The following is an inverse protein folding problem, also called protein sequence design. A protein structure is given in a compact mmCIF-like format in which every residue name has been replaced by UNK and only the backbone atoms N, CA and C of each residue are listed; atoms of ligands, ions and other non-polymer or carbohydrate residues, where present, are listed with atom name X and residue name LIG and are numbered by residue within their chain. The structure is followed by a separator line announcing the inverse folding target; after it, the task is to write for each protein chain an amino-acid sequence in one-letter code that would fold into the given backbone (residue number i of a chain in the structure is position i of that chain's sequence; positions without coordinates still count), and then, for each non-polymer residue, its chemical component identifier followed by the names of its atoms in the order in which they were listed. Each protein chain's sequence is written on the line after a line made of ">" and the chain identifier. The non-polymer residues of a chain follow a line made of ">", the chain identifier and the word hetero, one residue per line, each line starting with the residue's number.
data_IF_392093789643
#
_entry.id   IF_392093789643
#
_cell.length_a   1.000
_cell.length_b   1.000
_cell.length_c   1.000
_cell.angle_alpha   90.00
_cell.angle_beta   90.00
_cell.angle_gamma   90.00
#
_symmetry.space_group_name_H-M   'P 1'
#
loop_
_entity.id
_entity.type
_entity.pdbx_description
1 polymer ?
#
# COMPACT_ATOMS: atom_id res chain seq x y z
N UNK A 1 18.13 -39.47 -11.82
CA UNK A 1 17.99 -39.09 -13.36
C UNK A 1 18.41 -37.59 -13.73
N UNK A 2 19.22 -37.09 -14.10
CA UNK A 2 19.79 -35.83 -14.48
C UNK A 2 18.64 -35.31 -14.99
N UNK A 3 18.14 -34.19 -15.35
CA UNK A 3 17.76 -33.39 -16.42
C UNK A 3 18.05 -32.39 -16.89
N UNK A 4 18.53 -32.50 -18.12
CA UNK A 4 19.16 -31.52 -18.73
C UNK A 4 18.17 -30.26 -19.00
N UNK A 5 19.04 -29.16 -18.93
CA UNK A 5 17.92 -27.66 -18.97
C UNK A 5 18.13 -27.51 -20.71
N UNK A 6 17.65 -27.61 -21.38
CA UNK A 6 17.47 -26.62 -22.86
C UNK A 6 17.58 -25.42 -23.45
N UNK A 7 18.88 -24.71 -22.99
CA UNK A 7 19.05 -23.34 -23.48
C UNK A 7 18.53 -23.16 -24.78
N UNK A 8 17.51 -22.45 -25.27
CA UNK A 8 16.79 -22.08 -26.35
C UNK A 8 17.36 -20.79 -26.60
N UNK A 9 18.57 -20.65 -27.45
CA UNK A 9 19.11 -19.50 -28.21
C UNK A 9 18.57 -19.16 -29.08
N UNK A 10 17.16 -17.93 -29.05
CA UNK A 10 16.82 -16.99 -29.78
C UNK A 10 17.79 -16.11 -30.88
N UNK A 11 17.71 -16.82 -32.01
CA UNK A 11 18.46 -15.72 -33.16
C UNK A 11 18.02 -14.74 -33.58
N UNK A 12 18.40 -14.05 -32.95
CA UNK A 12 17.91 -12.38 -33.89
C UNK A 12 18.24 -12.06 -34.96
N UNK A 13 17.93 -12.31 -36.01
CA UNK A 13 18.53 -11.74 -37.20
C UNK A 13 17.91 -10.15 -37.86
N UNK A 14 19.14 -9.71 -37.81
CA UNK A 14 19.05 -8.04 -38.26
C UNK A 14 19.19 -8.26 -39.61
N UNK A 15 18.37 -7.40 -40.25
CA UNK A 15 18.08 -7.04 -40.99
C UNK A 15 18.56 -5.55 -41.42
N UNK A 16 20.08 -5.34 -41.82
CA UNK A 16 20.27 -4.19 -42.24
C UNK A 16 20.05 -3.61 -43.20
N UNK A 17 18.99 -2.61 -43.51
CA UNK A 17 18.99 -2.11 -44.67
C UNK A 17 19.89 -0.76 -44.71
N UNK A 18 20.72 -0.65 -45.25
CA UNK A 18 21.91 0.58 -45.49
C UNK A 18 21.19 1.76 -46.68
N UNK A 19 20.40 2.69 -46.11
CA UNK A 19 20.45 4.19 -47.03
C UNK A 19 21.19 5.31 -46.61
N UNK A 20 22.28 5.37 -47.21
CA UNK A 20 22.78 6.45 -47.55
C UNK A 20 22.15 7.68 -47.83
N UNK A 21 21.75 8.86 -47.09
CA UNK A 21 20.82 9.78 -47.46
C UNK A 21 22.23 10.99 -47.25
N UNK A 22 22.19 12.06 -48.15
CA UNK A 22 23.23 13.53 -48.46
C UNK A 22 23.07 14.13 -47.33
N UNK A 23 23.50 14.27 -45.89
CA UNK A 23 23.46 15.23 -45.11
C UNK A 23 24.09 16.71 -45.80
N UNK A 24 22.52 17.42 -45.46
CA UNK A 24 22.83 18.80 -46.20
C UNK A 24 22.73 19.63 -44.37
N UNK A 25 23.49 20.39 -43.62
CA UNK A 25 23.45 20.57 -42.35
C UNK A 25 22.73 22.11 -42.37
N UNK A 26 21.73 22.43 -42.31
CA UNK A 26 21.11 23.61 -41.39
C UNK A 26 21.10 23.45 -39.75
N UNK A 27 21.70 24.39 -39.43
CA UNK A 27 21.58 24.29 -37.76
C UNK A 27 19.99 24.80 -37.48
N UNK A 28 19.28 23.94 -36.99
CA UNK A 28 18.24 23.74 -36.36
C UNK A 28 17.62 22.48 -35.39
N UNK A 29 17.58 23.20 -33.97
CA UNK A 29 16.93 22.48 -33.10
C UNK A 29 16.79 21.41 -32.94
N UNK A 30 17.56 20.67 -32.06
CA UNK A 30 17.66 19.13 -31.37
C UNK A 30 16.97 18.19 -31.46
N UNK A 31 15.94 19.53 -30.71
CA UNK A 31 14.13 18.73 -29.72
C UNK A 31 13.28 17.36 -30.97
N UNK A 32 14.00 17.23 -32.31
CA UNK A 32 13.11 16.28 -33.32
C UNK A 32 13.36 15.37 -33.65
N UNK A 33 14.94 15.13 -33.02
CA UNK A 33 15.42 13.75 -33.87
C UNK A 33 15.86 12.33 -32.64
N UNK A 34 15.03 12.91 -31.36
CA UNK A 34 15.39 11.94 -30.28
C UNK A 34 14.01 10.84 -30.46
N UNK A 35 13.38 11.03 -31.33
CA UNK A 35 12.12 10.34 -31.58
C UNK A 35 12.37 8.82 -32.00
N UNK A 36 13.62 8.60 -33.21
CA UNK A 36 13.75 7.26 -34.21
C UNK A 36 15.45 6.97 -33.67
N UNK A 37 16.31 7.39 -33.12
CA UNK A 37 17.58 6.76 -33.41
C UNK A 37 17.53 5.16 -31.73
N UNK A 38 18.48 4.60 -32.34
CA UNK A 38 18.67 3.54 -31.18
C UNK A 38 19.79 3.71 -31.07
N UNK A 39 19.87 3.29 -29.53
CA UNK A 39 20.75 3.51 -28.52
C UNK A 39 22.32 3.81 -29.19
N UNK A 40 22.66 2.81 -29.78
CA UNK A 40 23.66 2.16 -30.87
C UNK A 40 24.09 3.85 -31.06
N UNK A 41 23.24 4.50 -31.99
CA UNK A 41 24.00 5.80 -32.82
C UNK A 41 24.32 7.03 -31.27
N UNK A 42 23.64 6.87 -30.10
CA UNK A 42 24.12 7.51 -29.33
C UNK A 42 25.44 7.22 -28.89
N UNK A 43 26.55 6.34 -28.95
CA UNK A 43 27.89 6.18 -28.73
C UNK A 43 28.60 6.83 -29.26
N UNK A 44 28.97 7.50 -30.28
CA UNK A 44 29.48 7.95 -31.25
C UNK A 44 29.41 9.63 -30.97
N UNK A 45 28.62 10.09 -30.05
CA UNK A 45 28.76 11.70 -29.61
C UNK A 45 29.04 11.49 -28.42
N UNK A 46 31.09 11.53 -28.21
CA UNK A 46 31.97 11.57 -27.25
C UNK A 46 31.29 12.04 -25.65
N UNK A 47 29.70 11.47 -25.53
CA UNK A 47 29.10 12.15 -24.06
C UNK A 47 28.85 10.64 -23.55
N UNK A 48 29.04 10.41 -22.32
CA UNK A 48 28.46 9.41 -21.47
C UNK A 48 27.21 9.04 -21.68
N UNK A 49 26.28 8.05 -21.73
CA UNK A 49 25.43 7.45 -21.07
C UNK A 49 24.64 8.55 -20.09
N UNK A 50 25.19 8.67 -19.57
CA UNK A 50 24.87 9.74 -18.35
C UNK A 50 24.67 11.30 -18.38
N UNK A 51 25.45 11.36 -19.03
CA UNK A 51 25.61 12.97 -19.52
C UNK A 51 24.26 13.06 -20.49
N UNK A 52 23.93 12.12 -21.45
CA UNK A 52 22.56 12.06 -22.64
C UNK A 52 21.44 11.80 -21.50
N UNK A 53 21.17 11.37 -20.27
CA UNK A 53 19.87 11.29 -19.70
C UNK A 53 19.84 12.94 -18.76
N UNK A 54 21.21 13.52 -18.26
CA UNK A 54 20.93 14.51 -17.65
C UNK A 54 20.76 15.59 -18.72
N UNK A 55 21.13 15.51 -19.65
CA UNK A 55 20.37 16.04 -20.76
C UNK A 55 19.07 16.32 -21.08
N UNK A 56 18.09 15.02 -21.64
CA UNK A 56 17.38 15.08 -21.63
C UNK A 56 16.50 14.99 -20.69
N UNK A 57 16.78 15.83 -19.70
CA UNK A 57 16.15 15.88 -18.26
C UNK A 57 15.16 14.68 -18.14
N UNK A 58 14.04 14.88 -16.77
CA UNK A 58 13.78 13.79 -16.11
C UNK A 58 12.56 12.95 -17.05
N UNK A 59 12.79 11.58 -17.85
CA UNK A 59 11.94 11.13 -18.03
C UNK A 59 11.31 10.62 -17.61
N UNK A 60 10.26 10.39 -17.44
CA UNK A 60 9.29 9.63 -16.32
C UNK A 60 9.26 8.15 -16.85
N UNK A 61 9.66 7.49 -15.57
CA UNK A 61 9.55 5.70 -15.27
C UNK A 61 8.83 5.16 -14.59
N UNK A 62 7.79 4.38 -14.79
CA UNK A 62 6.83 3.77 -14.25
C UNK A 62 6.17 4.73 -12.94
N UNK A 63 5.77 6.24 -13.08
CA UNK A 63 5.17 7.31 -12.88
C UNK A 63 6.16 7.60 -11.72
N UNK A 64 7.82 7.43 -11.79
CA UNK A 64 8.39 8.33 -11.48
C UNK A 64 9.41 8.94 -12.07
N UNK A 65 9.70 10.55 -11.75
CA UNK A 65 10.33 11.34 -12.15
C UNK A 65 12.19 11.74 -11.85
N UNK A 66 12.20 11.20 -10.36
CA UNK A 66 13.39 10.75 -10.36
C UNK A 66 13.36 9.66 -9.49
N UNK A 67 13.95 8.39 -10.24
CA UNK A 67 13.30 6.49 -9.33
C UNK A 67 14.86 6.80 -8.65
N UNK A 68 14.31 6.08 -7.17
CA UNK A 68 15.48 5.45 -6.41
C UNK A 68 14.91 3.89 -6.22
N UNK A 69 16.15 3.14 -5.98
CA UNK A 69 15.78 1.60 -5.31
C UNK A 69 16.83 1.43 -4.76
N UNK A 70 15.76 0.85 -3.41
CA UNK A 70 16.66 0.16 -2.15
C UNK A 70 17.56 -1.09 -2.49
N UNK A 71 18.99 -0.85 -2.63
CA UNK A 71 19.66 -2.56 -2.72
C UNK A 71 20.04 -2.37 -1.43
N UNK A 72 19.69 -3.44 -0.48
CA UNK A 72 19.66 -3.95 0.41
C UNK A 72 19.42 -5.51 0.82
N UNK A 73 20.41 -5.89 2.41
CA UNK A 73 19.69 -7.28 2.45
C UNK A 73 18.65 -7.63 3.01
N UNK A 74 17.87 -6.58 3.10
CA UNK A 74 16.63 -6.93 4.21
C UNK A 74 15.75 -6.02 3.92
N UNK A 75 15.92 -4.46 4.66
CA UNK A 75 15.41 -3.59 4.28
C UNK A 75 16.01 -2.22 4.92
N UNK A 76 15.40 -1.02 3.98
CA UNK A 76 16.09 0.18 4.19
C UNK A 76 15.06 0.93 5.08
N UNK A 77 15.95 1.46 6.24
CA UNK A 77 14.75 2.07 7.27
C UNK A 77 14.52 3.59 6.54
N UNK A 78 13.60 4.39 6.41
CA UNK A 78 13.26 5.66 6.34
C UNK A 78 12.60 6.43 7.64
N UNK A 79 13.35 7.49 8.45
CA UNK A 79 13.39 8.21 8.76
C UNK A 79 13.04 9.51 8.73
N UNK A 80 12.40 10.07 10.34
CA UNK A 80 11.52 11.48 10.02
C UNK A 80 12.77 12.70 9.44
N UNK A 81 13.90 12.46 10.01
CA UNK A 81 14.58 13.18 9.67
C UNK A 81 16.31 12.39 9.36
N UNK A 82 16.82 13.52 8.57
CA UNK A 82 18.16 13.69 7.97
C UNK A 82 19.12 13.05 9.37
N UNK A 83 19.25 12.15 10.25
CA UNK A 83 19.83 11.41 10.67
C UNK A 83 19.65 10.11 11.68
N UNK A 84 20.89 9.34 11.96
CA UNK A 84 20.63 7.57 12.52
C UNK A 84 19.76 7.75 13.55
N UNK A 85 19.15 8.93 14.46
CA UNK A 85 18.42 9.26 15.83
C UNK A 85 17.02 9.58 15.29
N UNK A 86 16.87 9.69 14.03
CA UNK A 86 15.41 10.11 13.37
C UNK A 86 14.31 8.61 13.73
N UNK A 87 13.16 9.33 14.00
CA UNK A 87 12.21 8.58 14.41
C UNK A 87 11.91 7.59 12.97
N UNK A 88 11.90 6.70 12.61
CA UNK A 88 11.30 5.45 12.22
C UNK A 88 9.86 5.86 11.28
N UNK A 89 9.87 6.06 10.07
CA UNK A 89 8.59 6.37 9.53
C UNK A 89 8.03 5.50 8.59
N UNK A 90 8.80 4.56 8.18
CA UNK A 90 8.44 3.21 6.89
C UNK A 90 9.99 2.87 6.87
N UNK A 91 9.94 1.01 6.23
CA UNK A 91 10.88 0.51 5.51
C UNK A 91 10.88 0.25 4.42
N UNK A 92 11.64 0.16 3.20
CA UNK A 92 11.89 -0.33 2.05
C UNK A 92 12.15 -1.45 1.78
N UNK A 93 11.86 -2.68 1.43
CA UNK A 93 12.05 -3.98 1.35
C UNK A 93 13.54 -3.77 0.27
N UNK A 94 14.57 -4.46 -0.12
CA UNK A 94 15.03 -4.53 -1.27
C UNK A 94 14.28 -4.82 -2.32
N UNK A 95 15.00 -3.94 -3.56
CA UNK A 95 14.13 -3.62 -4.63
C UNK A 95 13.07 -2.64 -5.07
N UNK A 96 12.60 -1.98 -3.70
CA UNK A 96 11.49 -1.05 -3.29
C UNK A 96 11.97 0.09 -4.17
N UNK A 97 10.78 1.04 -5.05
CA UNK A 97 10.91 2.29 -5.79
C UNK A 97 10.48 3.33 -4.69
N UNK A 98 11.03 4.41 -4.88
CA UNK A 98 10.86 5.38 -4.34
C UNK A 98 10.79 6.66 -5.59
N UNK A 99 10.73 7.85 -5.21
CA UNK A 99 11.03 8.97 -5.85
C UNK A 99 11.67 10.24 -4.88
N UNK A 100 12.84 10.05 -5.59
CA UNK A 100 14.16 11.15 -4.59
C UNK A 100 13.48 12.51 -5.05
N UNK A 101 12.88 13.16 -3.95
CA UNK A 101 12.81 14.43 -3.75
C UNK A 101 13.91 15.77 -3.56
N UNK A 102 15.03 15.13 -2.96
CA UNK A 102 16.27 15.74 -2.78
C UNK A 102 17.16 15.26 -1.82
N UNK A 103 18.77 15.71 -1.88
CA UNK A 103 19.79 15.11 -1.31
C UNK A 103 20.57 16.52 0.17
N UNK A 104 20.03 15.69 1.05
CA UNK A 104 20.88 16.25 2.11
C UNK A 104 22.58 15.69 2.94
N UNK A 105 23.28 15.79 2.35
CA UNK A 105 24.63 15.51 2.92
C UNK A 105 24.61 13.54 2.56
N UNK A 106 24.81 12.94 3.57
CA UNK A 106 24.28 11.65 3.16
C UNK A 106 23.61 10.97 3.48
N UNK A 107 22.35 11.93 3.06
CA UNK A 107 20.72 11.48 3.35
C UNK A 107 20.18 11.87 1.99
N UNK A 108 18.79 10.99 1.86
CA UNK A 108 18.21 11.33 0.32
C UNK A 108 16.90 11.64 1.42
N UNK A 109 15.80 12.35 0.32
CA UNK A 109 14.53 12.77 1.21
C UNK A 109 13.70 11.76 0.06
N UNK A 110 13.38 11.09 0.20
CA UNK A 110 12.32 10.43 -0.89
C UNK A 110 10.31 10.58 -0.29
N UNK A 111 9.82 10.05 -1.38
CA UNK A 111 8.51 9.59 -1.24
C UNK A 111 8.81 8.26 -2.12
N UNK A 112 7.96 6.84 -1.37
CA UNK A 112 7.70 6.09 -1.52
C UNK A 112 6.11 5.26 -0.88
N UNK A 113 5.20 5.22 -1.93
CA UNK A 113 3.86 4.59 -1.41
C UNK A 113 3.48 5.56 -0.30
N UNK A 114 3.19 5.60 0.56
CA UNK A 114 2.93 6.30 1.05
C UNK A 114 3.94 6.93 2.36
N UNK A 115 5.13 6.64 2.73
CA UNK A 115 5.85 7.03 3.23
C UNK A 115 6.33 8.03 2.79
N UNK A 116 7.08 9.41 3.52
CA UNK A 116 7.79 10.18 3.14
C UNK A 116 8.51 10.58 4.16
N UNK A 117 10.05 10.44 3.82
CA UNK A 117 11.01 10.82 4.68
C UNK A 117 12.50 10.39 4.21
N UNK A 118 13.50 10.30 4.93
CA UNK A 118 14.94 10.09 4.75
C UNK A 118 15.73 8.82 4.50
N UNK A 119 16.07 8.36 4.29
CA UNK A 119 17.03 7.20 3.79
C UNK A 119 18.62 8.03 3.59
N UNK A 120 19.49 7.04 3.77
CA UNK A 120 20.86 7.14 3.84
C UNK A 120 21.30 6.55 2.16
N UNK A 121 22.07 7.62 1.72
CA UNK A 121 22.58 7.10 0.24
C UNK A 121 23.09 6.40 -0.07
N UNK A 122 24.05 5.21 0.46
CA UNK A 122 25.01 4.21 0.66
C UNK A 122 23.67 2.97 0.26
N UNK A 123 22.26 2.91 0.25
CA UNK A 123 21.81 2.15 0.46
C UNK A 123 20.60 1.95 -0.55
N UNK A 124 20.79 3.39 -1.71
CA UNK A 124 19.84 3.87 -2.47
C UNK A 124 20.25 3.96 -3.93
N UNK A 125 20.01 3.06 -4.84
CA UNK A 125 20.53 3.34 -6.03
C UNK A 125 19.73 4.35 -6.51
N UNK A 126 20.29 5.09 -7.83
CA UNK A 126 19.91 6.38 -8.06
C UNK A 126 20.49 6.46 -9.76
N UNK A 127 19.61 7.42 -10.87
CA UNK A 127 20.04 7.78 -11.77
C UNK A 127 19.80 6.85 -12.93
N UNK A 128 21.10 6.52 -13.59
CA UNK A 128 20.88 5.18 -14.77
C UNK A 128 20.74 3.69 -13.76
N UNK A 129 21.69 3.84 -12.49
CA UNK A 129 21.90 2.27 -11.75
C UNK A 129 20.27 1.79 -11.37
N UNK A 130 19.51 3.11 -10.88
CA UNK A 130 18.03 3.16 -10.44
C UNK A 130 16.91 2.43 -11.45
N UNK A 131 17.24 2.93 -12.87
CA UNK A 131 16.28 3.20 -14.32
C UNK A 131 16.66 1.25 -14.36
N UNK A 132 17.89 1.01 -14.96
CA UNK A 132 18.09 -0.33 -14.78
C UNK A 132 17.58 -1.59 -14.54
N UNK A 133 17.74 -1.21 -12.76
CA UNK A 133 17.44 -2.09 -11.88
C UNK A 133 15.73 -2.22 -11.67
N UNK A 134 14.94 -0.92 -12.07
CA UNK A 134 13.53 -0.63 -12.15
C UNK A 134 12.88 -1.72 -13.51
N UNK A 135 13.71 -1.57 -14.52
CA UNK A 135 13.54 -2.33 -15.63
C UNK A 135 13.62 -3.82 -15.31
N UNK A 136 14.28 -4.08 -14.67
CA UNK A 136 14.42 -6.00 -14.32
C UNK A 136 13.66 -6.14 -13.54
N UNK A 137 12.71 -5.39 -12.84
CA UNK A 137 12.07 -5.73 -11.28
C UNK A 137 10.87 -5.95 -11.33
N UNK A 138 10.33 -4.67 -12.43
CA UNK A 138 8.61 -3.72 -13.05
C UNK A 138 8.55 -5.24 -13.11
N UNK A 139 7.24 -5.29 -12.56
CA UNK A 139 6.19 -6.69 -13.01
C UNK A 139 4.61 -5.99 -13.46
N UNK A 140 3.83 -6.53 -13.93
CA UNK A 140 2.58 -5.91 -14.65
C UNK A 140 1.65 -6.97 -13.77
N UNK A 141 0.88 -5.28 -12.77
CA UNK A 141 -0.41 -6.29 -12.08
C UNK A 141 -1.47 -5.64 -12.62
N UNK A 142 -2.92 -6.40 -12.03
CA UNK A 142 -4.38 -6.17 -12.40
C UNK A 142 -5.10 -5.72 -10.87
N UNK A 143 -4.63 -3.81 -11.02
CA UNK A 143 -5.76 -3.35 -9.55
C UNK A 143 -7.32 -3.84 -9.73
N UNK A 144 -7.80 -4.11 -9.07
CA UNK A 144 -9.46 -4.49 -8.89
C UNK A 144 -9.72 -2.46 -8.49
N UNK A 145 -10.75 -2.17 -9.92
CA UNK A 145 -11.58 -1.54 -10.06
C UNK A 145 -12.74 -0.67 -8.98
N UNK A 146 -12.94 -1.98 -8.49
CA UNK A 146 -14.53 -2.37 -7.73
C UNK A 146 -14.33 -3.10 -6.40
N UNK A 147 -14.63 -3.37 -5.29
CA UNK A 147 -15.01 -4.29 -3.96
C UNK A 147 -15.74 -5.45 -4.77
N UNK A 148 -15.33 -6.94 -4.00
CA UNK A 148 -15.65 -8.10 -5.02
C UNK A 148 -15.73 -8.96 -6.00
N UNK A 149 -14.26 -8.34 -6.56
CA UNK A 149 -13.90 -9.00 -8.19
C UNK A 149 -13.32 -9.91 -7.88
N UNK A 150 -13.57 -10.95 -8.29
CA UNK A 150 -13.81 -12.50 -7.77
C UNK A 150 -13.04 -13.13 -8.74
N UNK A 151 -11.58 -13.48 -7.95
CA UNK A 151 -10.79 -14.65 -8.41
C UNK A 151 -11.03 -15.81 -8.61
N UNK A 152 -11.50 -16.67 -10.08
CA UNK A 152 -12.01 -17.85 -10.44
C UNK A 152 -10.52 -18.74 -11.20
N UNK A 153 -11.39 -20.19 -10.80
CA UNK A 153 -10.13 -20.97 -11.59
C UNK A 153 -10.29 -21.23 -13.21
N UNK A 154 -11.57 -20.80 -13.46
CA UNK A 154 -11.14 -20.35 -15.06
C UNK A 154 -11.76 -19.42 -15.96
N UNK A 155 -11.40 -18.70 -16.81
CA UNK A 155 -11.86 -17.67 -17.26
C UNK A 155 -13.19 -17.65 -17.76
N UNK A 156 -14.64 -17.70 -16.53
CA UNK A 156 -15.46 -18.29 -16.88
C UNK A 156 -16.43 -17.65 -15.66
N UNK A 157 -18.22 -17.70 -15.87
CA UNK A 157 -18.46 -17.89 -14.27
C UNK A 157 -19.34 -18.32 -13.98
N UNK A 158 -19.44 -19.78 -14.22
CA UNK A 158 -19.93 -20.40 -13.76
C UNK A 158 -18.86 -21.62 -12.76
N UNK A 159 -17.65 -21.23 -12.91
CA UNK A 159 -16.52 -22.02 -12.47
C UNK A 159 -16.43 -21.71 -10.73
N UNK A 160 -15.63 -22.31 -10.18
CA UNK A 160 -15.49 -21.89 -8.74
C UNK A 160 -15.18 -20.91 -8.33
N UNK A 161 -15.03 -20.15 -7.02
CA UNK A 161 -14.58 -19.00 -6.62
C UNK A 161 -13.34 -18.88 -5.48
N UNK A 162 -12.31 -18.53 -5.46
CA UNK A 162 -10.94 -19.22 -5.32
C UNK A 162 -11.23 -17.99 -3.92
N UNK A 163 -11.56 -16.63 -4.63
CA UNK A 163 -11.57 -15.49 -3.59
C UNK A 163 -11.92 -14.78 -4.34
N UNK A 164 -12.29 -13.59 -3.24
CA UNK A 164 -12.26 -11.95 -4.14
C UNK A 164 -11.41 -10.86 -3.72
N UNK A 165 -11.17 -10.00 -4.64
CA UNK A 165 -9.95 -9.23 -4.44
C UNK A 165 -11.13 -7.86 -3.60
N UNK A 166 -10.45 -6.74 -3.00
CA UNK A 166 -10.85 -5.49 -2.59
C UNK A 166 -10.52 -4.51 -3.96
N UNK A 167 -11.15 -3.32 -3.60
CA UNK A 167 -11.34 -2.62 -4.15
C UNK A 167 -9.69 -1.68 -4.03
N UNK A 168 -8.98 -1.65 -5.15
CA UNK A 168 -7.23 -1.15 -5.32
C UNK A 168 -6.18 -2.24 -5.04
N UNK A 169 -6.97 -3.61 -4.41
CA UNK A 169 -6.01 -4.93 -4.18
C UNK A 169 -5.40 -5.17 -6.22
N UNK A 170 -4.26 -5.16 -5.40
CA UNK A 170 -3.89 -5.93 -6.92
C UNK A 170 -3.05 -7.35 -7.00
N UNK A 171 -2.98 -8.19 -8.49
CA UNK A 171 -2.12 -9.18 -8.37
C UNK A 171 -1.64 -9.28 -9.81
N UNK A 172 -0.12 -9.72 -9.17
CA UNK A 172 0.80 -10.25 -10.79
C UNK A 172 -0.33 -10.84 -12.23
N UNK A 173 0.04 -10.05 -13.14
CA UNK A 173 -0.68 -10.54 -14.20
C UNK A 173 0.00 -11.50 -14.64
N UNK A 174 -0.20 -12.55 -15.14
CA UNK A 174 0.36 -13.84 -15.66
C UNK A 174 0.07 -13.63 -17.14
N UNK A 175 -0.95 -13.54 -17.86
CA UNK A 175 -1.23 -13.14 -19.30
C UNK A 175 -2.94 -12.80 -19.82
N UNK A 176 -3.26 -11.83 -20.28
CA UNK A 176 -4.29 -11.08 -20.66
C UNK A 176 -4.91 -11.82 -21.85
N UNK A 177 -6.23 -11.93 -20.85
CA UNK A 177 -6.95 -13.10 -22.75
C UNK A 177 -8.15 -12.21 -22.82
N UNK A 178 -9.24 -12.93 -24.01
CA UNK A 178 -10.15 -12.00 -24.02
C UNK A 178 -11.39 -12.21 -23.31
N UNK A 179 -11.46 -10.77 -22.69
CA UNK A 179 -12.17 -10.33 -21.55
C UNK A 179 -11.90 -11.16 -19.90
N UNK A 180 -10.80 -11.57 -19.80
CA UNK A 180 -9.95 -12.11 -18.71
C UNK A 180 -8.95 -11.67 -18.26
N UNK A 181 -8.41 -11.70 -17.56
CA UNK A 181 -6.96 -11.74 -17.07
C UNK A 181 -6.43 -12.85 -15.85
N UNK A 182 -5.61 -13.53 -16.77
CA UNK A 182 -5.26 -14.69 -15.48
C UNK A 182 -4.00 -13.87 -15.02
N UNK A 183 -4.11 -13.87 -13.69
CA UNK A 183 -3.19 -13.30 -12.62
C UNK A 183 -2.73 -14.69 -11.48
N UNK A 184 -1.85 -14.40 -10.68
CA UNK A 184 -0.81 -15.14 -9.96
C UNK A 184 -1.75 -14.58 -8.47
N UNK A 185 -2.38 -15.69 -7.80
CA UNK A 185 -2.99 -15.52 -6.40
C UNK A 185 -2.04 -16.42 -5.18
N UNK A 186 -1.13 -16.17 -4.67
CA UNK A 186 0.02 -16.84 -4.09
C UNK A 186 1.24 -17.62 -4.73
N UNK A 187 0.69 -19.41 -5.16
CA UNK A 187 1.49 -19.83 -5.66
C UNK A 187 0.15 -20.73 -7.05
N UNK A 188 -0.73 -20.14 -7.13
CA UNK A 188 -1.93 -20.57 -7.86
C UNK A 188 -2.27 -19.75 -8.47
N UNK A 189 -2.89 -20.25 -10.21
CA UNK A 189 -3.14 -19.35 -11.01
C UNK A 189 -4.57 -19.17 -11.28
N UNK A 190 -5.10 -18.27 -11.09
CA UNK A 190 -6.76 -17.36 -10.88
C UNK A 190 -7.01 -16.77 -12.31
N UNK A 191 -8.59 -16.39 -12.34
CA UNK A 191 -8.86 -15.62 -13.34
C UNK A 191 -9.54 -14.53 -12.87
N UNK A 192 -9.59 -13.19 -13.26
CA UNK A 192 -10.52 -12.13 -13.40
C UNK A 192 -10.85 -11.59 -14.36
N UNK A 193 -12.14 -11.01 -14.16
CA UNK A 193 -13.06 -10.30 -15.44
C UNK A 193 -11.94 -9.06 -15.62
N UNK A 194 -11.64 -8.46 -16.96
CA UNK A 194 -10.63 -7.38 -17.23
C UNK A 194 -11.91 -6.29 -17.36
N UNK A 195 -13.27 -5.83 -17.35
CA UNK A 195 -13.86 -5.23 -17.39
C UNK A 195 -14.01 -4.52 -15.71
N UNK A 196 -13.32 -5.12 -14.93
CA UNK A 196 -13.12 -4.65 -13.39
C UNK A 196 -11.88 -4.32 -12.68
N UNK A 197 -11.29 -4.47 -13.50
CA UNK A 197 -9.86 -4.31 -13.47
C UNK A 197 -8.74 -3.93 -14.06
N UNK A 198 -7.81 -3.02 -13.60
CA UNK A 198 -6.66 -2.05 -14.54
C UNK A 198 -5.17 -2.27 -14.00
N UNK A 199 -4.92 -2.71 -15.69
CA UNK A 199 -3.49 -3.46 -15.99
C UNK A 199 -2.70 -2.41 -16.05
N UNK A 200 -1.54 -2.36 -14.97
CA UNK A 200 -0.48 -1.26 -14.91
C UNK A 200 0.80 -2.03 -14.50
N UNK A 201 1.89 -1.69 -14.97
CA UNK A 201 3.16 -1.51 -14.58
C UNK A 201 3.73 -1.20 -13.16
N UNK A 202 3.78 -2.19 -11.96
CA UNK A 202 4.05 -1.77 -10.67
C UNK A 202 5.36 -2.15 -10.39
N UNK A 203 6.07 -1.25 -9.47
CA UNK A 203 7.01 -1.38 -8.26
C UNK A 203 6.74 -1.10 -6.94
N UNK A 204 7.62 -2.24 -6.20
CA UNK A 204 7.27 -2.35 -4.76
C UNK A 204 7.68 -0.69 -4.22
N UNK A 205 6.70 -0.49 -2.77
CA UNK A 205 7.37 0.77 -2.04
C UNK A 205 7.70 0.16 -1.17
N UNK A 206 7.46 1.14 -0.16
CA UNK A 206 8.05 1.52 1.50
C UNK A 206 6.96 1.16 1.71
N UNK A 207 6.76 0.19 2.74
CA UNK A 207 5.44 -0.23 4.36
C UNK A 207 5.61 1.06 4.99
N UNK A 208 4.64 1.67 5.61
CA UNK A 208 4.71 2.08 7.21
C UNK A 208 5.09 1.67 8.32
N UNK A 209 5.87 2.26 9.17
CA UNK A 209 5.62 2.04 10.42
C UNK A 209 4.54 1.11 11.40
N UNK A 210 3.48 1.75 10.77
CA UNK A 210 2.26 1.62 11.30
C UNK A 210 1.81 0.56 10.84
N UNK A 211 2.01 0.18 9.10
CA UNK A 211 1.35 -1.12 8.53
C UNK A 211 1.92 -2.33 9.09
N UNK A 212 3.83 -1.92 9.25
CA UNK A 212 4.36 -3.06 10.14
C UNK A 212 4.17 -3.25 11.28
N UNK A 213 3.78 -2.49 12.45
CA UNK A 213 3.09 -3.14 13.60
C UNK A 213 1.74 -3.45 13.93
N UNK A 214 0.92 -3.04 12.76
CA UNK A 214 -0.37 -3.33 13.17
C UNK A 214 -1.21 -4.14 11.92
N UNK A 215 -0.72 -3.78 10.71
CA UNK A 215 -1.07 -4.92 9.80
C UNK A 215 -1.73 -3.60 8.71
N UNK A 216 -1.69 -4.21 7.76
CA UNK A 216 -1.52 -3.65 5.80
C UNK A 216 -2.88 -2.81 5.69
N UNK A 217 -2.95 -1.99 5.51
CA UNK A 217 -4.21 -1.00 5.64
C UNK A 217 -4.82 -0.23 6.57
N UNK A 218 -3.61 0.04 7.78
CA UNK A 218 -4.06 0.32 9.08
C UNK A 218 -3.53 1.82 8.92
N UNK A 219 -4.29 2.66 8.87
CA UNK A 219 -3.89 4.24 9.13
C UNK A 219 -3.05 4.58 10.57
N UNK A 220 -2.78 5.35 10.05
CA UNK A 220 -2.13 6.42 11.42
C UNK A 220 -3.01 6.83 12.34
N UNK A 221 -3.92 7.54 11.86
CA UNK A 221 -5.29 8.27 12.32
C UNK A 221 -6.08 6.89 13.19
N UNK A 222 -6.10 5.52 12.95
CA UNK A 222 -6.32 4.56 13.48
C UNK A 222 -5.62 3.94 14.69
N UNK A 223 -4.26 4.50 14.54
CA UNK A 223 -3.43 3.84 15.83
C UNK A 223 -3.43 4.65 16.60
N UNK A 224 -3.44 6.37 16.24
CA UNK A 224 -3.71 7.37 17.35
C UNK A 224 -5.05 7.25 18.16
N UNK A 225 -5.97 7.04 17.43
CA UNK A 225 -7.29 6.57 17.97
C UNK A 225 -7.28 5.58 19.07
N UNK A 226 -6.35 4.76 18.74
CA UNK A 226 -6.51 3.51 19.96
C UNK A 226 -5.27 4.03 20.87
N UNK A 227 -4.59 4.90 20.63
CA UNK A 227 -3.65 4.71 21.89
C UNK A 227 -4.21 6.22 22.61
N UNK A 228 -5.01 6.93 22.22
CA UNK A 228 -5.85 7.37 22.75
C UNK A 228 -6.98 7.41 23.52
N UNK A 229 -7.69 6.28 23.35
CA UNK A 229 -8.29 5.63 23.91
C UNK A 229 -8.07 4.97 25.07
N UNK A 230 -6.75 4.32 24.90
CA UNK A 230 -5.86 3.25 25.65
C UNK A 230 -5.32 4.29 27.52
N UNK A 231 -5.43 5.83 26.91
CA UNK A 231 -4.53 6.54 27.96
C UNK A 231 -6.15 6.81 29.05
N UNK A 232 -7.38 6.02 28.54
CA UNK A 232 -8.40 6.55 29.85
C UNK A 232 -8.37 5.52 30.43
N UNK A 233 -8.05 4.24 30.15
CA UNK A 233 -8.11 2.50 30.98
C UNK A 233 -7.57 2.94 32.49
N UNK A 234 -8.85 2.89 33.24
CA UNK A 234 -8.96 3.07 34.50
C UNK A 234 -10.43 3.98 35.37
N UNK A 235 -10.03 4.52 34.13
CA UNK A 235 -11.50 5.95 34.00
C UNK A 235 -12.97 5.13 34.78
N UNK A 236 -13.56 5.86 35.73
CA UNK A 236 -14.44 5.05 36.01
C UNK A 236 -15.85 4.99 34.79
N UNK A 237 -16.84 4.28 34.65
CA UNK A 237 -18.17 3.87 33.44
C UNK A 237 -19.15 4.70 34.59
N UNK A 238 -19.47 5.64 33.97
CA UNK A 238 -20.73 6.07 34.51
C UNK A 238 -22.19 6.33 33.43
N UNK A 239 -23.52 5.28 33.73
CA UNK A 239 -24.52 5.52 32.69
C UNK A 239 -24.75 6.65 32.13
N UNK A 240 -24.86 7.29 31.09
CA UNK A 240 -25.18 8.20 30.54
C UNK A 240 -24.16 9.16 30.22
N UNK A 241 -22.70 8.79 30.46
CA UNK A 241 -21.90 9.82 30.97
C UNK A 241 -20.67 9.69 29.61
N UNK A 242 -20.19 10.70 28.67
CA UNK A 242 -19.36 11.01 28.02
C UNK A 242 -18.04 11.67 28.69
N UNK A 243 -17.41 11.50 29.39
CA UNK A 243 -16.44 12.10 30.21
C UNK A 243 -15.18 11.14 30.25
N UNK A 244 -14.38 10.96 29.11
CA UNK A 244 -13.37 10.56 29.10
C UNK A 244 -12.36 9.96 30.31
N UNK A 245 -12.62 11.25 31.82
CA UNK A 245 -11.50 11.17 32.42
C UNK A 245 -13.02 11.39 33.86
N UNK A 246 -14.02 11.63 33.97
CA UNK A 246 -14.84 11.55 34.68
C UNK A 246 -15.55 10.63 35.15
N UNK A 247 -16.19 10.24 33.66
CA UNK A 247 -16.91 8.67 33.55
C UNK A 247 -17.74 8.49 32.29
N UNK A 248 -17.46 7.48 31.41
CA UNK A 248 -18.52 7.34 30.08
C UNK A 248 -19.14 6.19 30.44
N UNK A 249 -20.12 6.17 29.52
CA UNK A 249 -20.77 4.39 29.16
C UNK A 249 -20.23 4.04 28.08
N UNK A 250 -20.47 3.19 27.83
CA UNK A 250 -20.16 2.31 26.24
C UNK A 250 -20.09 3.03 24.87
N UNK A 251 -20.58 3.62 24.90
CA UNK A 251 -21.11 4.65 23.61
C UNK A 251 -21.02 6.31 23.62
N UNK A 252 -20.70 6.95 25.28
CA UNK A 252 -20.15 7.83 25.85
C UNK A 252 -18.63 7.57 25.41
N UNK A 253 -17.80 6.41 25.49
CA UNK A 253 -16.57 6.57 25.65
C UNK A 253 -16.38 6.38 23.84
N UNK A 254 -17.02 5.58 23.34
CA UNK A 254 -16.64 5.88 21.75
C UNK A 254 -17.08 7.02 21.05
N UNK A 255 -17.98 7.60 21.33
CA UNK A 255 -18.23 8.84 21.09
C UNK A 255 -17.23 9.99 21.02
N UNK A 256 -16.84 10.06 22.34
CA UNK A 256 -16.24 11.32 23.17
C UNK A 256 -14.13 10.56 22.23
N UNK A 257 -14.27 9.78 22.17
CA UNK A 257 -12.52 9.26 21.40
C UNK A 257 -12.64 9.32 19.90
N UNK A 258 -13.86 9.17 19.06
CA UNK A 258 -13.73 9.97 17.70
C UNK A 258 -13.91 10.94 17.50
N UNK A 259 -14.90 12.03 18.17
CA UNK A 259 -14.77 12.87 18.64
C UNK A 259 -13.60 13.71 18.40
N UNK A 260 -12.42 13.67 18.82
CA UNK A 260 -11.21 14.08 19.10
C UNK A 260 -10.79 13.76 17.22
N UNK A 261 -10.81 12.74 16.73
CA UNK A 261 -10.40 13.12 15.14
C UNK A 261 -11.89 13.44 14.21
N UNK A 262 -12.38 13.98 14.47
CA UNK A 262 -13.55 14.45 13.77
C UNK A 262 -15.10 13.79 13.09
N UNK A 263 -15.14 12.66 13.77
CA UNK A 263 -16.02 11.65 13.49
C UNK A 263 -17.13 11.92 14.54
N UNK A 264 -18.43 12.01 14.37
CA UNK A 264 -19.48 12.42 15.30
C UNK A 264 -19.86 10.99 14.82
N UNK A 265 -20.38 10.62 16.23
CA UNK A 265 -21.07 9.68 16.98
C UNK A 265 -22.12 9.77 17.55
N UNK A 266 -23.66 8.86 17.49
CA UNK A 266 -23.79 9.02 18.48
C UNK A 266 -24.26 8.63 19.77
N UNK A 267 -25.02 9.15 21.00
CA UNK A 267 -24.69 8.53 22.05
C UNK A 267 -25.87 7.39 22.32
N UNK A 268 -25.82 6.61 21.66
CA UNK A 268 -26.60 5.28 21.61
C UNK A 268 -26.00 3.78 20.32
N UNK A 269 -25.50 3.08 21.58
CA UNK A 269 -24.77 2.00 20.96
C UNK A 269 -25.50 0.93 19.63
N UNK A 270 -26.68 1.52 19.87
CA UNK A 270 -27.93 0.90 18.45
C UNK A 270 -27.81 1.54 17.17
N UNK A 271 -27.80 2.98 17.24
CA UNK A 271 -27.71 3.34 16.42
C UNK A 271 -26.21 3.57 15.86
N UNK A 272 -25.16 3.88 16.91
CA UNK A 272 -23.34 3.36 16.41
C UNK A 272 -23.74 2.21 15.37
N UNK A 273 -24.26 1.31 15.92
CA UNK A 273 -24.16 0.25 15.17
C UNK A 273 -24.28 0.06 13.66
N UNK A 274 -25.56 0.96 13.35
CA UNK A 274 -25.95 0.94 11.89
C UNK A 274 -25.24 1.96 11.15
N UNK A 275 -23.98 3.12 11.46
CA UNK A 275 -23.25 3.39 10.93
C UNK A 275 -21.85 2.67 10.34
N UNK A 276 -21.60 3.13 8.96
CA UNK A 276 -19.99 2.73 8.28
C UNK A 276 -20.28 1.46 7.64
N UNK A 277 -19.19 1.19 7.07
CA UNK A 277 -19.10 -0.02 6.62
C UNK A 277 -19.11 -1.33 7.43
N UNK A 278 -20.06 -2.47 6.96
CA UNK A 278 -20.14 -3.42 8.00
C UNK A 278 -18.99 -4.71 7.50
N UNK A 279 -17.90 -4.60 8.92
CA UNK A 279 -16.70 -5.94 8.44
C UNK A 279 -16.77 -7.05 8.73
N UNK A 280 -16.33 -8.27 8.54
CA UNK A 280 -16.44 -9.60 9.32
C UNK A 280 -14.91 -9.09 10.19
N UNK A 281 -15.09 -10.50 11.59
CA UNK A 281 -13.68 -9.99 12.41
C UNK A 281 -12.09 -10.36 11.68
N UNK A 282 -12.14 -11.32 10.48
CA UNK A 282 -10.82 -11.37 10.11
C UNK A 282 -10.75 -10.20 9.06
N UNK A 283 -11.45 -9.31 8.52
CA UNK A 283 -11.51 -8.29 7.95
C UNK A 283 -11.09 -6.59 8.64
N UNK A 284 -11.62 -6.80 10.24
CA UNK A 284 -11.62 -5.98 11.62
C UNK A 284 -10.11 -5.27 11.33
N UNK A 285 -9.62 -4.38 11.53
CA UNK A 285 -8.87 -3.19 11.58
C UNK A 285 -8.84 -2.29 13.06
N UNK A 286 -8.01 -1.78 13.46
CA UNK A 286 -7.84 -1.22 14.83
C UNK A 286 -8.54 0.03 14.35
N UNK A 287 -9.29 0.27 15.57
CA UNK A 287 -9.86 1.64 15.39
C UNK A 287 -11.72 0.78 14.57
N UNK A 288 -11.78 -0.19 14.52
CA UNK A 288 -13.18 -0.54 14.35
C UNK A 288 -14.01 -0.62 15.69
N UNK A 289 -15.40 -0.51 15.17
CA UNK A 289 -16.10 -0.71 16.45
C UNK A 289 -16.83 -1.69 16.60
N UNK A 290 -16.77 -2.18 17.28
CA UNK A 290 -17.29 -3.82 17.63
C UNK A 290 -18.44 -4.04 18.93
N UNK A 291 -19.72 -4.13 18.13
CA UNK A 291 -20.70 -4.25 18.69
C UNK A 291 -21.36 -5.87 19.63
N UNK A 292 -21.74 -5.54 20.66
CA UNK A 292 -22.60 -6.76 21.51
C UNK A 292 -23.22 -6.42 21.52
N UNK A 293 -24.43 -8.05 21.95
CA UNK A 293 -25.79 -8.19 21.83
C UNK A 293 -25.85 -9.72 23.04
N UNK A 294 -26.67 -9.53 23.71
CA UNK A 294 -27.09 -10.60 24.60
C UNK A 294 -28.46 -10.74 24.25
N UNK A 295 -28.72 -11.08 22.81
CA UNK A 295 -29.55 -12.05 22.22
C UNK A 295 -29.42 -10.87 20.77
N UNK A 296 -31.09 -10.14 20.33
CA UNK A 296 -31.38 -9.65 19.24
C UNK A 296 -31.07 -8.28 19.49
N UNK A 297 -30.77 -8.11 20.24
CA UNK A 297 -30.32 -6.18 20.97
C UNK A 297 -29.00 -5.76 21.18
N UNK A 298 -28.56 -4.93 20.44
CA UNK A 298 -26.83 -4.20 20.64
C UNK A 298 -27.37 -3.55 21.59
N UNK A 299 -26.24 -3.80 22.85
CA UNK A 299 -26.03 -3.37 24.37
C UNK A 299 -24.73 -3.15 24.90
N UNK A 300 -23.89 -3.10 23.98
CA UNK A 300 -22.55 -2.90 24.18
C UNK A 300 -21.68 -2.53 22.67
N UNK A 301 -21.09 -1.71 23.39
CA UNK A 301 -20.02 -1.23 22.59
C UNK A 301 -18.44 -0.75 22.55
N UNK A 302 -17.12 -1.58 21.95
CA UNK A 302 -15.75 -1.14 22.30
C UNK A 302 -15.30 -0.59 20.69
N UNK A 303 -13.94 -0.42 20.96
CA UNK A 303 -12.85 -0.33 20.01
C UNK A 303 -12.00 -1.23 19.67
N UNK A 304 -11.90 -1.99 18.92
CA UNK A 304 -11.26 -2.89 18.42
C UNK A 304 -9.42 -2.38 18.15
N UNK A 305 -8.95 -2.93 18.83
CA UNK A 305 -7.20 -2.72 19.16
C UNK A 305 -6.33 -3.53 18.07
N UNK A 306 -6.86 -4.00 17.39
CA UNK A 306 -6.33 -5.84 16.64
C UNK A 306 -5.88 -6.39 17.88
N UNK A 307 -4.97 -8.38 16.98
CA UNK A 307 -4.86 -9.09 17.75
C UNK A 307 -5.81 -9.60 18.95
N UNK A 308 -6.97 -9.66 18.59
CA UNK A 308 -8.22 -9.92 19.21
C UNK A 308 -9.11 -9.23 20.32
N UNK A 309 -8.04 -8.01 20.49
CA UNK A 309 -8.39 -7.17 21.87
C UNK A 309 -9.71 -6.35 21.59
N UNK A 310 -9.86 -5.71 22.43
CA UNK A 310 -11.22 -4.35 22.66
C UNK A 310 -11.09 -3.41 23.92
N UNK A 311 -11.05 -2.27 23.37
CA UNK A 311 -11.00 -1.33 24.97
C UNK A 311 -12.51 -1.02 24.60
N UNK A 312 -12.86 -1.03 25.79
CA UNK A 312 -14.44 -0.50 26.12
C UNK A 312 -14.73 0.35 27.64
N UNK A 313 -15.78 1.07 27.70
CA UNK A 313 -16.39 1.42 29.29
C UNK A 313 -17.42 0.18 29.64
N UNK A 314 -16.39 -0.61 30.53
CA UNK A 314 -17.32 -2.32 30.70
C UNK A 314 -18.52 -1.93 31.74
N UNK A 315 -18.19 -1.47 33.31
CA UNK A 315 -19.26 -1.61 33.71
C UNK A 315 -19.08 -0.33 34.66
N UNK A 316 -19.88 -0.25 36.19
CA UNK A 316 -19.90 0.74 37.21
C UNK A 316 -18.60 -0.17 38.10
N UNK A 317 -18.50 -0.95 37.73
CA UNK A 317 -17.58 -1.88 38.79
C UNK A 317 -15.75 -2.12 38.35
N UNK A 318 -15.68 -2.04 36.85
CA UNK A 318 -14.59 -2.28 35.96
C UNK A 318 -14.13 -0.93 35.31
N UNK A 319 -15.13 -0.02 35.10
CA UNK A 319 -14.36 1.60 34.45
C UNK A 319 -14.13 0.90 32.96
N UNK A 320 -13.57 1.57 32.23
CA UNK A 320 -12.90 1.40 30.75
C UNK A 320 -11.65 0.30 31.18
N UNK A 321 -11.67 0.06 30.63
CA UNK A 321 -10.32 -1.38 30.35
C UNK A 321 -10.42 -2.21 29.15
N UNK A 322 -9.09 -2.92 28.82
CA UNK A 322 -9.15 -4.04 27.74
C UNK A 322 -9.67 -5.01 28.20
N UNK A 323 -10.27 -6.05 26.93
CA UNK A 323 -11.05 -7.35 27.33
C UNK A 323 -10.57 -7.93 26.08
N UNK A 324 -10.61 -9.05 25.67
CA UNK A 324 -10.82 -10.25 24.16
C UNK A 324 -11.82 -9.38 23.70
N UNK A 325 -11.73 -9.57 22.36
CA UNK A 325 -12.86 -9.72 21.48
C UNK A 325 -13.84 -10.48 21.49
N UNK A 326 -14.07 -11.73 21.84
CA UNK A 326 -14.98 -12.71 21.97
C UNK A 326 -15.55 -13.22 23.37
N UNK A 327 -15.35 -11.75 24.33
CA UNK A 327 -15.71 -11.80 25.66
C UNK A 327 -17.06 -11.74 25.89
N UNK A 328 -17.67 -11.83 24.83
CA UNK A 328 -19.48 -11.53 24.70
C UNK A 328 -19.60 -11.74 23.44
N UNK A 329 -20.60 -11.93 22.57
CA UNK A 329 -21.28 -12.73 21.90
C UNK A 329 -21.49 -10.69 20.83
N UNK A 330 -20.48 -11.02 19.94
CA UNK A 330 -20.24 -10.24 18.89
C UNK A 330 -21.63 -10.28 17.79
N UNK A 331 -22.10 -8.50 17.68
CA UNK A 331 -23.50 -8.87 17.02
C UNK A 331 -23.06 -8.70 15.49
N UNK A 332 -22.18 -7.31 15.82
CA UNK A 332 -21.87 -6.74 14.52
C UNK A 332 -20.13 -6.11 14.88
N UNK A 333 -19.47 -5.66 13.62
CA UNK A 333 -18.37 -4.88 13.61
C UNK A 333 -18.49 -3.35 12.58
N UNK A 334 -18.15 -2.65 12.60
CA UNK A 334 -18.31 -1.65 11.67
C UNK A 334 -16.90 -0.69 11.59
N UNK A 335 -16.77 -0.60 10.31
CA UNK A 335 -15.22 0.23 10.11
C UNK A 335 -16.56 1.86 10.01
N UNK A 336 -15.73 2.82 10.63
CA UNK A 336 -16.53 4.39 10.65
C UNK A 336 -15.26 5.08 10.09
N UNK A 337 -14.34 5.01 10.40
CA UNK A 337 -13.21 5.79 9.47
C UNK A 337 -13.26 5.89 8.24
N UNK A 338 -13.63 4.75 7.28
CA UNK A 338 -13.57 4.92 6.25
C UNK A 338 -12.62 4.77 5.16
N UNK A 339 -11.27 3.90 5.61
CA UNK A 339 -10.24 3.36 4.73
C UNK A 339 -10.18 2.19 4.76
#
# INVERSE_FOLDING_TARGET
>A
MKREVILGIVTFMTVSATYTMPVHAEEGTIGSVLGSVGVSEVLELDKTEEEFIEAAGPVELFGYSNIGIADVDNHLNVRETPDESGKLVGKMSNNAACEILGTEGDWVHIKSGKVEGYCHTDYLLSGLLARKRAEEIVVTVAEATSGGLRVRTEPNTDCEILTTMAEGESLEVVEELDGWIKVLLDDEEGYISADYAEVRENLDTAVTMTELLYGEGVSDVRVELCQYAKQFIGNPYVWGGTSLTKGADCSGFTLSVFKKYGISLPHYSVSQSQMGKKVSLSEAKAGDLVFYSNGSRVNHVGIYLGNGQVVHASSPRTGIKISNVGYRTIHSIRNIIGD
#
